data_IF_415799608153
#
_entry.id   IF_415799608153
#
_cell.length_a   1.000
_cell.length_b   1.000
_cell.length_c   1.000
_cell.angle_alpha   90.00
_cell.angle_beta   90.00
_cell.angle_gamma   90.00
#
_symmetry.space_group_name_H-M   'P 1'
#
loop_
_entity.id
_entity.type
_entity.pdbx_description
1 polymer ?
#
# COMPACT_ATOMS: atom_id res chain seq x y z
N UNK A 1 54.10 -25.10 10.77
CA UNK A 1 53.78 -23.82 9.50
C UNK A 1 52.70 -25.09 9.17
N UNK A 2 51.18 -24.21 9.48
CA UNK A 2 49.67 -24.74 9.39
C UNK A 2 49.39 -24.73 7.77
N UNK A 3 49.24 -25.62 7.02
CA UNK A 3 48.99 -25.24 5.71
C UNK A 3 47.38 -24.78 5.71
N UNK A 4 47.43 -23.79 5.56
CA UNK A 4 45.77 -23.14 5.31
C UNK A 4 45.49 -23.93 4.02
N UNK A 5 44.34 -24.65 4.08
CA UNK A 5 43.30 -25.04 3.41
C UNK A 5 42.74 -24.18 2.43
N UNK A 6 42.98 -23.44 1.46
CA UNK A 6 42.06 -22.20 0.63
C UNK A 6 41.32 -23.02 -0.11
N UNK A 7 39.83 -22.47 -0.38
CA UNK A 7 38.64 -22.97 -0.81
C UNK A 7 39.19 -23.15 -2.84
N UNK A 8 38.89 -23.77 -2.64
CA UNK A 8 39.33 -24.60 -4.68
C UNK A 8 37.79 -24.05 -5.56
N UNK A 9 38.94 -23.29 -6.77
CA UNK A 9 37.77 -23.08 -7.56
C UNK A 9 36.26 -23.67 -8.42
N UNK A 10 36.59 -25.01 -8.01
CA UNK A 10 34.96 -25.89 -8.55
C UNK A 10 34.26 -25.75 -7.39
N UNK A 11 34.67 -25.93 -5.70
CA UNK A 11 33.76 -25.80 -4.93
C UNK A 11 33.07 -24.16 -5.19
N UNK A 12 33.75 -23.08 -5.33
CA UNK A 12 32.80 -21.81 -5.40
C UNK A 12 32.20 -21.70 -6.66
N UNK A 13 32.33 -22.33 -7.59
CA UNK A 13 31.55 -22.30 -8.92
C UNK A 13 30.17 -23.36 -8.62
N UNK A 14 29.95 -24.28 -7.93
CA UNK A 14 29.03 -25.14 -7.43
C UNK A 14 28.41 -24.12 -6.44
N UNK A 15 28.99 -23.67 -5.29
CA UNK A 15 28.47 -23.02 -4.27
C UNK A 15 27.55 -21.75 -4.99
N UNK A 16 27.77 -21.18 -6.29
CA UNK A 16 27.10 -19.93 -6.95
C UNK A 16 26.48 -20.47 -7.71
N UNK A 17 26.42 -21.51 -8.49
CA UNK A 17 25.39 -22.13 -9.22
C UNK A 17 23.97 -22.79 -8.40
N UNK A 18 24.00 -23.08 -6.94
CA UNK A 18 23.27 -23.03 -6.03
C UNK A 18 22.35 -22.13 -5.63
N UNK A 19 23.48 -21.31 -5.18
CA UNK A 19 22.56 -19.85 -4.96
C UNK A 19 22.15 -19.25 -5.78
N UNK A 20 22.34 -19.04 -7.76
CA UNK A 20 22.11 -18.85 -8.39
C UNK A 20 20.07 -19.65 -8.16
N UNK A 21 20.18 -20.82 -8.45
CA UNK A 21 18.84 -21.32 -8.37
C UNK A 21 18.03 -20.87 -7.29
N UNK A 22 18.79 -20.61 -6.20
CA UNK A 22 18.14 -20.67 -5.09
C UNK A 22 17.29 -19.07 -5.20
N UNK A 23 17.93 -18.45 -5.60
CA UNK A 23 17.69 -16.22 -5.96
C UNK A 23 17.00 -16.47 -6.90
N UNK A 24 16.89 -17.28 -8.26
CA UNK A 24 15.47 -17.47 -8.80
C UNK A 24 14.33 -17.26 -8.43
N UNK A 25 13.96 -18.39 -7.47
CA UNK A 25 12.76 -18.68 -6.83
C UNK A 25 12.37 -17.56 -5.94
N UNK A 26 13.77 -17.22 -4.74
CA UNK A 26 13.78 -16.53 -3.56
C UNK A 26 13.10 -14.95 -4.17
N UNK A 27 13.90 -14.56 -5.14
CA UNK A 27 13.49 -12.86 -5.44
C UNK A 27 12.46 -12.76 -5.55
N UNK A 28 11.56 -13.30 -6.66
CA UNK A 28 9.85 -12.81 -6.98
C UNK A 28 9.20 -13.36 -5.86
N UNK A 29 9.89 -13.91 -5.13
CA UNK A 29 8.77 -14.74 -3.99
C UNK A 29 8.91 -13.20 -2.58
N UNK A 30 10.03 -12.94 -2.80
CA UNK A 30 10.05 -11.94 -1.90
C UNK A 30 9.65 -10.31 -2.19
N UNK A 31 9.59 -10.40 -3.46
CA UNK A 31 9.34 -9.10 -4.04
C UNK A 31 7.70 -8.80 -3.82
N UNK A 32 6.93 -10.12 -3.87
CA UNK A 32 5.90 -10.61 -3.87
C UNK A 32 4.89 -10.15 -2.63
N UNK A 33 6.04 -10.54 -1.11
CA UNK A 33 5.72 -10.61 -0.01
C UNK A 33 5.68 -8.71 0.10
N UNK A 34 7.03 -8.10 -0.15
CA UNK A 34 6.94 -6.44 0.00
C UNK A 34 6.45 -5.95 -0.57
N UNK A 35 5.46 -6.52 -1.60
CA UNK A 35 4.73 -5.81 -2.49
C UNK A 35 3.17 -5.96 -1.44
N UNK A 36 2.42 -7.15 -1.42
CA UNK A 36 1.51 -6.75 0.12
C UNK A 36 2.20 -6.30 1.23
N UNK A 37 2.87 -6.57 1.42
CA UNK A 37 3.40 -5.13 3.12
C UNK A 37 2.66 -4.28 2.60
N UNK A 38 3.51 -3.96 1.16
CA UNK A 38 3.73 -2.22 1.33
C UNK A 38 2.07 -1.71 0.78
N UNK A 39 1.20 -2.39 0.17
CA UNK A 39 -0.18 -1.93 0.30
C UNK A 39 -0.97 -2.24 1.45
N UNK A 40 -0.94 -2.89 2.46
CA UNK A 40 -1.15 -3.17 3.81
C UNK A 40 -1.02 -1.90 4.54
N UNK A 41 0.57 -1.48 4.75
CA UNK A 41 0.64 -0.33 5.16
C UNK A 41 0.92 0.85 4.64
N UNK A 42 0.01 1.02 3.38
CA UNK A 42 -0.57 2.37 3.01
C UNK A 42 -2.01 2.83 3.17
N UNK A 43 -2.63 1.21 3.37
CA UNK A 43 -3.96 1.03 4.07
C UNK A 43 -3.89 1.47 5.95
N UNK A 44 -3.02 1.24 6.53
CA UNK A 44 -2.47 1.33 7.75
C UNK A 44 -2.37 3.05 7.90
N UNK A 45 -1.99 3.72 6.98
CA UNK A 45 -1.70 5.05 6.71
C UNK A 45 -2.63 5.90 6.72
N UNK A 46 -3.60 5.28 6.16
CA UNK A 46 -4.92 6.35 5.77
C UNK A 46 -6.22 5.90 6.69
N UNK A 47 -6.24 4.86 7.41
CA UNK A 47 -7.42 4.25 8.30
C UNK A 47 -7.67 5.30 9.56
N UNK A 48 -6.77 6.26 10.34
CA UNK A 48 -6.60 7.18 11.37
C UNK A 48 -7.71 8.25 10.29
N UNK A 49 -7.38 8.57 9.54
CA UNK A 49 -8.19 9.36 8.75
C UNK A 49 -9.61 9.01 8.66
N UNK A 50 -10.53 8.01 9.01
CA UNK A 50 -11.67 7.23 8.76
C UNK A 50 -12.31 7.73 9.78
N UNK A 51 -11.93 8.13 11.18
CA UNK A 51 -12.14 8.38 12.55
C UNK A 51 -12.47 9.80 12.48
N UNK A 52 -11.48 10.60 11.87
CA UNK A 52 -11.73 11.74 11.67
C UNK A 52 -12.44 12.72 10.98
N UNK A 53 -12.87 12.08 9.69
CA UNK A 53 -13.93 12.13 8.93
C UNK A 53 -15.16 12.19 9.44
N UNK A 54 -15.75 10.40 10.10
CA UNK A 54 -16.61 10.58 11.07
C UNK A 54 -16.97 12.05 12.00
N UNK A 55 -15.93 12.06 12.37
CA UNK A 55 -15.92 13.52 13.58
C UNK A 55 -16.04 14.84 12.82
N UNK A 56 -15.64 15.06 11.94
CA UNK A 56 -16.02 16.14 10.80
C UNK A 56 -17.62 16.19 10.28
N UNK A 57 -18.10 15.33 9.86
CA UNK A 57 -19.02 14.92 9.59
C UNK A 57 -20.41 15.17 10.79
N UNK A 58 -20.10 14.23 11.85
CA UNK A 58 -20.55 14.79 12.70
C UNK A 58 -20.42 16.61 13.46
N UNK A 59 -19.82 16.56 13.37
CA UNK A 59 -19.52 18.28 13.51
C UNK A 59 -20.20 19.32 12.69
N UNK A 60 -20.74 18.40 11.43
CA UNK A 60 -21.17 19.52 10.32
C UNK A 60 -20.69 19.97 9.26
N UNK A 61 -19.80 19.44 8.22
CA UNK A 61 -19.57 19.67 7.15
C UNK A 61 -20.56 20.64 6.51
N UNK A 62 -19.89 22.23 6.05
CA UNK A 62 -20.56 22.58 5.21
C UNK A 62 -20.23 23.08 3.63
N UNK A 63 -18.93 22.56 3.93
CA UNK A 63 -17.93 22.90 2.46
C UNK A 63 -17.19 21.26 2.12
N UNK A 64 -17.00 20.94 1.06
CA UNK A 64 -16.38 19.39 0.94
C UNK A 64 -15.11 19.86 1.07
N UNK A 65 -14.68 19.16 2.42
CA UNK A 65 -12.90 19.23 3.09
C UNK A 65 -12.14 18.42 1.87
N UNK A 66 -11.07 18.72 1.57
CA UNK A 66 -10.20 18.17 0.73
C UNK A 66 -8.69 18.03 0.57
N UNK A 67 -8.09 18.53 1.95
CA UNK A 67 -7.21 18.52 2.41
C UNK A 67 -6.60 16.96 3.32
N UNK A 68 -5.74 16.70 2.92
CA UNK A 68 -5.40 15.47 4.19
C UNK A 68 -5.28 16.32 5.40
N UNK A 69 -5.27 17.29 5.79
CA UNK A 69 -4.87 18.04 6.97
C UNK A 69 -6.55 18.44 7.90
N UNK A 70 -7.66 18.42 6.84
CA UNK A 70 -8.43 18.48 7.31
C UNK A 70 -9.11 16.83 8.10
N UNK A 71 -8.87 15.55 7.61
CA UNK A 71 -8.75 14.45 8.42
C UNK A 71 -7.64 14.10 9.48
N UNK A 72 -6.63 15.04 9.51
CA UNK A 72 -5.60 14.26 10.22
C UNK A 72 -4.23 13.76 9.65
N UNK A 73 -4.38 13.54 8.77
CA UNK A 73 -3.38 12.62 7.64
C UNK A 73 -2.67 13.99 6.69
N UNK A 74 -0.89 13.24 6.96
CA UNK A 74 -0.37 14.07 6.43
C UNK A 74 0.64 13.14 5.14
N UNK A 75 1.18 13.38 4.09
CA UNK A 75 1.73 12.50 3.02
C UNK A 75 3.28 12.02 3.52
N UNK A 76 2.94 11.07 2.99
CA UNK A 76 4.80 10.06 3.65
C UNK A 76 5.24 9.70 2.57
N UNK A 77 6.03 8.66 2.60
CA UNK A 77 6.70 8.08 1.75
C UNK A 77 6.39 7.33 0.95
N UNK A 78 5.05 6.36 1.65
CA UNK A 78 4.23 5.18 1.15
C UNK A 78 3.31 5.99 0.17
N UNK A 79 2.54 6.86 0.84
CA UNK A 79 1.48 7.77 0.67
C UNK A 79 1.72 8.74 0.51
N UNK A 80 2.31 9.48 -0.98
CA UNK A 80 2.97 11.16 -1.41
C UNK A 80 2.07 11.78 -1.29
N UNK A 81 0.81 11.01 -2.38
CA UNK A 81 -0.29 11.68 -2.61
C UNK A 81 -1.73 11.26 -2.22
N UNK A 82 -2.62 12.23 -1.28
CA UNK A 82 -3.39 12.12 -0.80
C UNK A 82 -4.60 12.68 -1.37
N UNK A 83 -5.85 11.27 -1.70
CA UNK A 83 -7.59 12.45 -1.81
C UNK A 83 -7.95 12.15 -0.83
N UNK A 84 -8.59 13.17 -0.87
CA UNK A 84 -9.80 13.41 0.54
C UNK A 84 -10.59 14.20 -0.22
N UNK A 85 -12.03 13.80 -0.06
CA UNK A 85 -13.81 14.19 -0.01
C UNK A 85 -14.10 14.39 1.35
N UNK A 86 -14.73 15.22 1.97
CA UNK A 86 -15.70 14.66 3.18
C UNK A 86 -16.72 15.55 2.53
N UNK A 87 -17.81 15.40 2.09
CA UNK A 87 -18.51 16.31 1.49
C UNK A 87 -19.87 16.04 2.75
N UNK A 88 -20.37 17.67 2.53
CA UNK A 88 -21.67 17.72 3.48
C UNK A 88 -22.86 16.56 3.26
N UNK A 89 -23.20 16.00 2.65
CA UNK A 89 -24.04 15.18 1.88
C UNK A 89 -23.37 13.75 3.26
N UNK A 90 -22.69 13.73 4.00
CA UNK A 90 -21.68 12.34 4.62
C UNK A 90 -20.76 11.52 3.57
N UNK A 91 -21.11 11.85 2.05
CA UNK A 91 -20.28 10.77 1.48
C UNK A 91 -18.39 11.44 2.03
N UNK A 92 -17.78 10.26 1.82
CA UNK A 92 -16.07 10.48 2.11
C UNK A 92 -15.48 9.75 1.43
N UNK A 93 -14.42 10.06 0.68
CA UNK A 93 -13.46 8.88 -0.16
C UNK A 93 -11.86 9.79 0.24
N UNK A 94 -11.27 8.50 1.06
CA UNK A 94 -10.05 8.78 1.76
C UNK A 94 -8.82 7.64 0.64
N UNK A 95 -8.24 8.27 -0.36
CA UNK A 95 -7.40 7.68 -1.32
C UNK A 95 -5.97 8.06 -0.90
N UNK A 96 -5.12 6.88 -1.30
CA UNK A 96 -4.15 6.95 -0.80
C UNK A 96 -3.37 6.49 -2.49
N UNK A 97 -2.71 7.31 -2.91
CA UNK A 97 -2.29 7.17 -4.25
C UNK A 97 -0.10 6.77 -4.57
N UNK A 98 -0.06 5.12 -3.79
CA UNK A 98 0.94 4.36 -3.22
C UNK A 98 2.09 4.91 -4.06
N UNK A 99 3.63 5.24 -3.32
CA UNK A 99 4.69 4.96 -4.00
C UNK A 99 5.37 3.84 -3.57
N UNK A 100 6.40 3.07 -4.27
CA UNK A 100 6.81 1.81 -3.80
C UNK A 100 7.70 0.72 -4.55
N UNK A 101 7.56 -0.34 -4.97
CA UNK A 101 8.16 -1.08 -5.56
C UNK A 101 7.54 -0.57 -6.70
N UNK A 102 7.56 -1.60 -8.47
CA UNK A 102 6.52 -1.78 -9.09
C UNK A 102 5.67 -2.04 -9.79
N UNK A 103 5.46 -3.01 -8.13
CA UNK A 103 3.97 -3.75 -7.99
C UNK A 103 2.92 -3.13 -7.26
N UNK A 104 3.52 -1.78 -6.76
CA UNK A 104 2.49 -0.93 -6.00
C UNK A 104 2.43 0.70 -6.43
N UNK A 105 3.46 1.09 -7.38
CA UNK A 105 3.46 2.38 -7.35
C UNK A 105 2.37 3.02 -8.21
N UNK A 106 1.81 4.12 -8.04
CA UNK A 106 0.77 4.53 -8.95
C UNK A 106 -0.43 3.94 -8.68
N UNK A 107 -0.58 2.44 -7.94
CA UNK A 107 -2.04 2.08 -7.71
C UNK A 107 -2.33 2.90 -6.14
N UNK A 108 -3.52 2.24 -5.76
CA UNK A 108 -4.19 3.42 -5.03
C UNK A 108 -4.79 2.25 -4.08
N UNK A 109 -4.98 2.62 -2.78
CA UNK A 109 -5.94 2.22 -1.49
C UNK A 109 -6.99 3.03 -1.19
N UNK A 110 -8.06 2.91 -1.27
CA UNK A 110 -9.02 3.80 -1.31
C UNK A 110 -9.93 3.38 -0.27
N UNK A 111 -10.29 4.25 1.01
CA UNK A 111 -11.56 4.00 1.64
C UNK A 111 -12.77 4.83 1.60
N UNK A 112 -13.89 4.60 0.96
CA UNK A 112 -14.79 5.24 0.90
C UNK A 112 -16.22 5.08 2.17
N UNK A 113 -17.33 5.94 2.22
CA UNK A 113 -18.52 6.43 3.19
C UNK A 113 -19.12 6.74 2.47
N UNK A 114 -20.33 6.02 2.45
CA UNK A 114 -21.98 6.21 1.87
C UNK A 114 -22.20 7.26 2.85
N UNK A 115 -23.00 7.99 2.17
CA UNK A 115 -24.52 9.07 3.15
C UNK A 115 -24.62 8.02 4.44
N UNK A 116 -24.98 6.58 4.52
CA UNK A 116 -25.17 6.12 5.71
C UNK A 116 -24.55 5.78 6.49
N UNK A 117 -23.38 6.23 6.14
CA UNK A 117 -22.32 5.68 7.15
C UNK A 117 -21.72 4.42 7.15
N UNK A 118 -21.37 3.81 6.21
CA UNK A 118 -21.59 2.39 5.85
C UNK A 118 -19.98 2.42 5.19
N UNK A 119 -18.69 2.17 5.09
CA UNK A 119 -17.67 2.02 4.99
C UNK A 119 -17.03 0.96 4.21
N UNK A 120 -16.22 1.46 2.55
CA UNK A 120 -15.83 0.27 2.22
C UNK A 120 -14.22 0.18 1.93
N UNK A 121 -13.71 -0.38 1.93
CA UNK A 121 -12.44 -0.25 1.14
C UNK A 121 -11.90 -0.77 -0.42
N UNK A 122 -11.37 -0.63 -1.15
CA UNK A 122 -11.12 -0.69 -2.37
C UNK A 122 -9.90 -0.04 -2.88
N UNK A 123 -9.21 -1.18 -3.62
CA UNK A 123 -7.90 -0.92 -4.44
C UNK A 123 -7.39 -1.57 -5.87
N UNK A 124 -6.22 -1.22 -6.18
CA UNK A 124 -6.40 -1.06 -7.64
C UNK A 124 -5.42 -1.83 -7.99
N UNK A 125 -4.40 -2.76 -7.10
CA UNK A 125 -3.36 -3.42 -7.56
C UNK A 125 -4.00 -4.75 -7.56
N UNK A 126 -3.29 -5.76 -7.89
CA UNK A 126 -3.79 -6.89 -8.36
C UNK A 126 -4.10 -7.67 -7.63
N UNK A 127 -5.02 -8.32 -7.75
CA UNK A 127 -5.76 -9.31 -6.65
C UNK A 127 -4.94 -10.26 -5.48
N UNK A 128 -3.59 -11.03 -6.08
CA UNK A 128 -3.00 -11.48 -5.05
C UNK A 128 -2.13 -10.67 -4.37
N UNK A 129 -2.14 -9.47 -4.54
CA UNK A 129 -1.66 -8.60 -3.21
C UNK A 129 -2.51 -7.06 -2.49
N UNK A 130 -3.77 -7.91 -2.69
CA UNK A 130 -5.44 -6.91 -2.21
C UNK A 130 -5.01 -7.33 -0.68
N UNK A 131 -5.57 -6.09 -0.22
CA UNK A 131 -5.65 -6.33 1.36
C UNK A 131 -6.91 -6.92 1.48
N UNK A 132 -6.92 -7.66 3.05
CA UNK A 132 -8.06 -8.82 3.23
C UNK A 132 -9.06 -7.12 3.75
N UNK A 133 -10.54 -7.79 3.05
CA UNK A 133 -11.53 -6.74 3.27
C UNK A 133 -11.74 -5.65 2.16
N UNK A 134 -10.59 -5.45 1.63
CA UNK A 134 -10.61 -4.40 0.70
C UNK A 134 -10.91 -4.76 -1.19
N UNK A 135 -11.84 -4.49 -2.13
CA UNK A 135 -12.28 -5.17 -2.93
C UNK A 135 -11.48 -4.59 -4.27
N UNK A 136 -11.07 -5.19 -5.46
CA UNK A 136 -10.29 -4.48 -6.73
C UNK A 136 -11.06 -4.20 -7.40
N UNK A 137 -11.04 -3.18 -7.67
CA UNK A 137 -11.25 -2.17 -8.30
C UNK A 137 -10.73 -1.65 -9.80
N UNK A 138 -10.65 -1.71 -10.89
CA UNK A 138 -9.62 -0.84 -11.97
C UNK A 138 -10.03 0.11 -11.68
N UNK A 139 -8.31 0.22 -12.01
CA UNK A 139 -7.44 1.87 -11.58
C UNK A 139 -8.42 2.54 -12.76
N UNK A 140 -9.38 3.91 -12.00
CA UNK A 140 -9.67 4.86 -12.57
C UNK A 140 -8.89 5.58 -13.39
N UNK A 141 -8.65 5.16 -14.94
CA UNK A 141 -8.02 6.00 -15.87
C UNK A 141 -8.34 6.92 -16.07
N UNK A 142 -7.89 8.04 -15.51
CA UNK A 142 -8.39 9.41 -16.43
C UNK A 142 -6.87 9.36 -17.92
#
# INVERSE_FOLDING_TARGET
MQKQKGFTLIELMIVVAIIGILAAVAIPAYQNYVTKAQVTSALAEIEPGRTMAETKINEGVTTTLTAAADVGLAASTRCPTLGISVASSGIASIACTMAGNPGVATKTVTLSRTAAGAWSCATTVAADFAPKGCTVTAAAGG
#
